data_IF_702177972606
#
_entry.id   IF_702177972606
#
_cell.length_a   1.000
_cell.length_b   1.000
_cell.length_c   1.000
_cell.angle_alpha   90.00
_cell.angle_beta   90.00
_cell.angle_gamma   90.00
#
_symmetry.space_group_name_H-M   'P 1'
#
loop_
_entity.id
_entity.type
_entity.pdbx_description
1 polymer ?
#
# COMPACT_ATOMS: atom_id res chain seq x y z
N UNK A 1 -3.51 -18.57 -19.97
CA UNK A 1 -4.64 -18.28 -19.23
C UNK A 1 -3.28 -16.82 -17.86
N UNK A 2 -4.35 -15.89 -18.02
CA UNK A 2 -3.11 -15.06 -16.48
C UNK A 2 -2.99 -15.62 -15.65
N UNK A 3 -2.41 -16.09 -14.74
CA UNK A 3 -2.49 -16.32 -13.14
C UNK A 3 -3.66 -15.43 -12.50
N UNK A 4 -4.41 -16.00 -11.84
CA UNK A 4 -5.40 -15.07 -10.86
C UNK A 4 -4.35 -14.42 -9.67
N UNK A 5 -4.99 -13.34 -9.70
CA UNK A 5 -4.24 -12.37 -8.51
C UNK A 5 -5.33 -12.79 -7.60
N UNK A 6 -4.48 -13.49 -6.50
CA UNK A 6 -5.05 -13.89 -4.77
C UNK A 6 -4.04 -13.99 -4.00
N UNK A 7 -4.59 -14.22 -2.84
CA UNK A 7 -3.79 -13.84 -1.34
C UNK A 7 -2.41 -14.44 -1.79
N UNK A 8 -2.21 -15.76 -2.07
CA UNK A 8 -1.05 -16.01 -2.25
C UNK A 8 0.26 -14.97 -3.28
N UNK A 9 -0.46 -14.34 -3.84
CA UNK A 9 0.14 -13.60 -5.28
C UNK A 9 0.65 -12.19 -4.12
N UNK A 10 0.14 -12.03 -3.14
CA UNK A 10 0.30 -10.74 -1.95
C UNK A 10 1.20 -11.14 -1.42
N UNK A 11 0.87 -12.14 -0.79
CA UNK A 11 1.90 -12.70 0.01
C UNK A 11 3.45 -13.14 -0.18
N UNK A 12 3.45 -13.43 -1.82
CA UNK A 12 4.57 -13.91 -2.28
C UNK A 12 5.64 -12.49 -2.88
N UNK A 13 4.23 -11.23 -3.26
CA UNK A 13 4.72 -10.28 -3.57
C UNK A 13 5.50 -9.52 -2.24
N UNK A 14 4.73 -9.62 -1.59
CA UNK A 14 5.13 -8.88 0.38
C UNK A 14 6.42 -9.62 0.85
N UNK A 15 6.63 -10.62 0.55
CA UNK A 15 7.84 -11.80 0.78
C UNK A 15 8.97 -10.81 -0.29
N UNK A 16 8.55 -10.96 -1.21
CA UNK A 16 10.06 -10.40 -2.05
C UNK A 16 10.15 -9.04 -1.99
N UNK A 17 9.24 -7.91 -1.40
CA UNK A 17 9.69 -6.83 -1.39
C UNK A 17 10.46 -6.76 0.49
N UNK A 18 10.20 -7.51 0.74
CA UNK A 18 11.02 -8.00 2.34
C UNK A 18 12.62 -8.37 1.95
N UNK A 19 12.48 -9.44 1.09
CA UNK A 19 14.23 -9.56 0.46
C UNK A 19 14.54 -8.70 0.10
N UNK A 20 14.37 -8.25 -1.37
CA UNK A 20 14.77 -7.38 -1.91
C UNK A 20 15.36 -5.61 -1.00
N UNK A 21 14.52 -5.36 -0.19
CA UNK A 21 14.70 -4.73 1.17
C UNK A 21 15.05 -4.50 2.27
N UNK A 22 15.87 -5.58 2.27
CA UNK A 22 15.72 -6.35 3.64
C UNK A 22 17.04 -5.06 4.16
N UNK A 23 18.37 -4.57 3.61
CA UNK A 23 19.31 -3.47 4.12
C UNK A 23 18.48 -2.54 4.39
N UNK A 24 17.50 -2.32 3.91
CA UNK A 24 17.08 -0.89 4.38
C UNK A 24 15.98 -0.65 5.80
N UNK A 25 15.25 -2.13 6.37
CA UNK A 25 14.45 -2.34 7.07
C UNK A 25 14.83 -1.99 8.50
N UNK A 26 14.14 -1.51 8.91
CA UNK A 26 14.47 -1.32 10.19
C UNK A 26 13.21 -1.61 11.51
N UNK A 27 13.13 -3.64 11.23
CA UNK A 27 12.75 -4.32 11.99
C UNK A 27 10.99 -4.32 11.54
N UNK A 28 11.12 -4.04 10.10
CA UNK A 28 9.91 -4.14 9.38
C UNK A 28 9.70 -5.04 9.14
N UNK A 29 7.72 -5.49 8.73
CA UNK A 29 7.20 -6.71 7.27
C UNK A 29 6.43 -5.49 6.66
N UNK A 30 6.46 -6.02 5.68
CA UNK A 30 5.56 -6.09 4.35
C UNK A 30 4.50 -6.86 4.55
N UNK A 31 3.04 -6.33 4.52
CA UNK A 31 2.06 -6.81 4.20
C UNK A 31 0.82 -6.23 3.11
N UNK A 32 0.25 -7.21 2.40
CA UNK A 32 0.13 -6.79 0.91
C UNK A 32 -1.17 -7.35 0.38
N UNK A 33 -2.84 -6.37 0.09
CA UNK A 33 -4.34 -6.72 0.31
C UNK A 33 -4.77 -5.89 -0.97
N UNK A 34 -5.57 -7.00 -1.61
CA UNK A 34 -5.90 -6.51 -2.69
C UNK A 34 -7.53 -6.47 -2.45
N UNK A 35 -8.09 -5.53 -3.07
CA UNK A 35 -9.86 -5.20 -3.06
C UNK A 35 -9.99 -5.14 -4.99
N UNK A 36 -10.93 -5.71 -5.37
CA UNK A 36 -12.15 -5.56 -6.43
C UNK A 36 -13.49 -5.22 -6.15
N UNK A 37 -13.17 -4.30 -7.25
CA UNK A 37 -14.72 -3.28 -7.03
C UNK A 37 -15.19 -3.11 -8.20
N UNK A 38 -16.32 -2.53 -8.80
CA UNK A 38 -16.81 -2.95 -10.19
C UNK A 38 -16.36 -1.84 -11.34
N UNK A 39 -15.71 -0.47 -10.72
CA UNK A 39 -15.41 0.22 -11.21
C UNK A 39 -13.46 0.23 -11.64
N UNK A 40 -12.71 -0.35 -10.28
CA UNK A 40 -11.81 0.34 -9.83
C UNK A 40 -10.91 -1.64 -9.32
N UNK A 41 -10.03 -1.48 -9.38
CA UNK A 41 -9.09 -2.57 -7.92
C UNK A 41 -8.10 -1.53 -7.21
N UNK A 42 -7.61 -1.86 -6.27
CA UNK A 42 -6.99 -1.35 -5.16
C UNK A 42 -6.00 -1.91 -4.77
N UNK A 43 -4.46 -1.98 -4.35
CA UNK A 43 -3.49 -2.51 -4.06
C UNK A 43 -3.28 -1.67 -2.50
N UNK A 44 -3.46 -2.21 -1.27
CA UNK A 44 -2.93 -1.56 -0.14
C UNK A 44 -1.83 -2.97 0.39
N UNK A 45 -0.92 -1.43 0.46
CA UNK A 45 0.67 -2.36 0.79
C UNK A 45 0.80 -1.30 2.53
N UNK A 46 1.39 -2.29 3.43
CA UNK A 46 1.87 -1.60 4.70
C UNK A 46 3.03 -2.18 4.95
N UNK A 47 4.08 -1.60 5.46
CA UNK A 47 5.12 -1.87 6.34
C UNK A 47 5.01 -1.60 7.77
N UNK A 48 5.04 -2.54 8.41
CA UNK A 48 4.46 -2.30 9.96
C UNK A 48 6.02 -2.76 10.51
N UNK A 49 6.22 -1.59 11.32
CA UNK A 49 7.54 -1.52 12.52
C UNK A 49 6.84 -3.08 13.49
N UNK A 50 7.76 -4.23 13.71
CA UNK A 50 7.43 -4.84 14.72
C UNK A 50 7.42 -5.08 16.35
N UNK A 51 8.10 -3.68 16.51
CA UNK A 51 7.40 -2.82 18.29
C UNK A 51 6.04 -2.36 17.97
N UNK A 52 5.22 -1.99 16.66
CA UNK A 52 4.14 -1.49 16.24
C UNK A 52 4.38 -0.22 17.13
N UNK A 53 5.62 0.51 16.79
CA UNK A 53 5.54 2.27 16.96
C UNK A 53 4.83 3.05 15.85
N UNK A 54 5.31 2.38 14.25
CA UNK A 54 4.67 2.79 13.53
C UNK A 54 4.48 2.07 12.17
N UNK A 55 3.76 2.22 10.95
CA UNK A 55 3.64 2.17 9.98
C UNK A 55 3.15 2.90 8.46
N UNK A 56 3.74 2.69 7.61
CA UNK A 56 3.33 3.10 6.27
C UNK A 56 2.44 2.52 5.76
N UNK A 57 1.56 3.02 5.64
CA UNK A 57 0.29 2.55 4.13
C UNK A 57 0.70 3.10 3.21
N UNK A 58 0.01 2.49 1.82
CA UNK A 58 0.10 3.09 0.66
C UNK A 58 -1.37 2.47 0.20
N UNK A 59 -1.95 3.32 -0.72
CA UNK A 59 -2.87 2.24 -1.63
C UNK A 59 -3.09 2.89 -3.16
N UNK A 60 -2.59 1.98 -3.47
CA UNK A 60 -2.55 2.16 -5.41
C UNK A 60 -3.84 1.59 -5.70
N UNK A 61 -4.52 2.53 -6.90
CA UNK A 61 -5.81 2.38 -7.54
C UNK A 61 -5.65 2.33 -8.99
N UNK A 62 -6.52 1.47 -9.61
CA UNK A 62 -6.32 1.92 -11.20
C UNK A 62 -7.77 1.45 -11.64
N UNK A 63 -8.13 2.57 -12.06
CA UNK A 63 -9.56 2.29 -12.42
C UNK A 63 -9.53 1.54 -13.63
N UNK A 64 -10.58 0.31 -13.79
CA UNK A 64 -11.15 -0.68 -14.67
C UNK A 64 -12.69 -0.74 -14.49
N UNK A 65 -13.27 -1.25 -15.60
CA UNK A 65 -15.07 -1.51 -15.75
C UNK A 65 -14.73 -2.99 -15.69
N UNK A 66 -13.65 -3.31 -16.64
CA UNK A 66 -13.52 -4.99 -17.64
C UNK A 66 -12.82 -5.64 -16.20
N UNK A 67 -14.04 -6.50 -16.01
CA UNK A 67 -13.73 -7.54 -14.97
C UNK A 67 -12.42 -8.62 -15.24
N UNK A 68 -12.37 -8.57 -16.68
CA UNK A 68 -11.42 -9.29 -17.56
C UNK A 68 -10.07 -8.99 -17.18
N UNK A 69 -9.73 -7.34 -16.84
CA UNK A 69 -8.81 -6.63 -16.85
C UNK A 69 -8.11 -6.23 -15.58
N UNK A 70 -8.96 -6.87 -14.58
CA UNK A 70 -8.86 -6.19 -13.18
C UNK A 70 -7.31 -7.16 -12.81
N UNK A 71 -7.45 -8.50 -13.45
CA UNK A 71 -6.07 -9.07 -13.14
C UNK A 71 -4.97 -8.66 -13.49
N UNK A 72 -4.87 -7.82 -14.74
CA UNK A 72 -3.84 -7.17 -14.83
C UNK A 72 -2.98 -5.73 -14.31
N UNK A 73 -4.43 -5.40 -14.20
CA UNK A 73 -4.37 -3.99 -13.43
C UNK A 73 -3.99 -4.30 -12.01
N UNK A 74 -4.08 -5.25 -11.22
CA UNK A 74 -3.43 -5.85 -9.99
C UNK A 74 -1.97 -5.79 -9.88
N UNK A 75 -1.55 -6.49 -11.11
CA UNK A 75 0.57 -6.46 -11.26
C UNK A 75 0.71 -5.99 -12.02
N UNK A 76 -0.19 -4.28 -13.02
CA UNK A 76 0.46 -3.37 -12.57
C UNK A 76 0.41 -2.74 -11.39
N UNK A 77 -0.15 -2.43 -10.70
CA UNK A 77 -0.29 -1.48 -9.24
C UNK A 77 1.10 -2.39 -8.42
N UNK A 78 1.67 -4.00 -8.64
CA UNK A 78 2.34 -4.26 -8.37
C UNK A 78 3.52 -3.81 -8.52
N UNK A 79 3.64 -3.74 -9.92
CA UNK A 79 4.91 -3.07 -10.22
C UNK A 79 5.12 -1.63 -9.86
N UNK A 80 4.05 -1.03 -10.00
CA UNK A 80 4.15 0.40 -10.03
C UNK A 80 4.56 1.01 -8.57
N UNK A 81 4.38 -0.15 -7.76
CA UNK A 81 4.59 0.06 -6.19
C UNK A 81 5.95 -0.60 -5.84
N UNK A 82 6.54 -1.69 -6.26
CA UNK A 82 7.64 -2.01 -6.37
C UNK A 82 8.85 -0.77 -6.89
N UNK A 83 8.28 0.49 -8.00
CA UNK A 83 9.00 1.46 -8.61
C UNK A 83 9.25 2.63 -7.56
N UNK A 84 8.02 2.25 -6.94
CA UNK A 84 7.60 3.84 -6.03
C UNK A 84 8.57 3.54 -4.56
N UNK A 85 8.61 2.22 -4.43
CA UNK A 85 9.75 1.98 -2.99
C UNK A 85 10.80 1.72 -3.33
N UNK A 86 11.05 1.95 -4.31
CA UNK A 86 12.85 1.78 -5.17
C UNK A 86 13.08 3.18 -4.73
N UNK A 87 12.41 4.00 -5.47
CA UNK A 87 12.58 5.58 -4.86
C UNK A 87 12.27 6.11 -4.02
N UNK A 88 11.45 5.56 -2.80
CA UNK A 88 11.36 5.58 -1.53
C UNK A 88 12.23 5.19 -1.09
N UNK A 89 13.35 4.11 -0.59
CA UNK A 89 14.32 3.76 -0.06
C UNK A 89 15.43 4.40 -0.21
N UNK A 90 15.70 4.71 -2.18
CA UNK A 90 16.40 5.39 -2.54
C UNK A 90 16.69 6.97 -1.77
N UNK A 91 15.35 6.96 -1.67
CA UNK A 91 15.70 8.94 -1.25
C UNK A 91 15.94 8.79 0.57
N UNK A 92 16.09 7.77 1.57
CA UNK A 92 16.23 7.48 2.67
C UNK A 92 15.01 7.60 3.33
N UNK A 93 13.87 7.42 2.50
CA UNK A 93 12.74 7.55 2.76
C UNK A 93 11.90 9.00 2.91
N UNK A 94 12.48 9.90 1.97
CA UNK A 94 12.09 11.47 1.92
C UNK A 94 10.67 11.82 1.29
N UNK A 95 10.64 10.84 0.27
CA UNK A 95 9.63 10.42 -0.23
C UNK A 95 8.23 10.37 0.80
N UNK A 96 7.20 11.06 0.36
CA UNK A 96 6.21 11.12 1.54
C UNK A 96 5.45 11.20 0.51
N UNK A 97 4.39 9.68 0.73
CA UNK A 97 2.82 9.52 -0.19
C UNK A 97 2.02 11.06 0.12
N UNK A 98 1.20 11.35 -0.55
CA UNK A 98 0.23 12.38 0.04
C UNK A 98 -1.00 11.41 0.33
N UNK A 99 -1.80 11.92 1.61
CA UNK A 99 -2.68 11.62 2.19
C UNK A 99 -4.30 11.66 1.15
N UNK A 100 -4.42 12.32 0.11
CA UNK A 100 -5.22 11.97 -0.91
C UNK A 100 -4.45 11.16 -2.15
N UNK A 101 -5.40 10.80 -2.84
CA UNK A 101 -4.92 10.40 -4.26
C UNK A 101 -4.19 11.31 -4.94
N UNK A 102 -3.29 10.68 -5.48
CA UNK A 102 -2.90 11.54 -6.61
C UNK A 102 -2.44 10.71 -7.83
N UNK A 103 -2.94 11.75 -8.94
CA UNK A 103 -2.70 10.35 -10.49
C UNK A 103 -1.10 10.62 -10.22
N UNK A 104 -0.82 9.32 -10.83
CA UNK A 104 0.59 9.41 -11.34
C UNK A 104 0.85 8.39 -12.77
N UNK A 105 1.21 8.76 -14.25
CA UNK A 105 1.66 7.95 -14.83
C UNK A 105 2.83 7.23 -14.72
N UNK A 106 2.29 5.59 -15.45
CA UNK A 106 3.06 4.55 -15.31
C UNK A 106 2.92 3.54 -16.77
N UNK A 107 3.62 3.29 -17.26
CA UNK A 107 3.84 2.52 -18.41
C UNK A 107 2.45 3.57 -19.63
N UNK A 108 2.06 4.73 -19.61
CA UNK A 108 1.52 5.06 -20.07
C UNK A 108 -0.32 4.82 -19.78
N UNK A 109 -0.37 4.64 -18.58
CA UNK A 109 -1.22 4.16 -17.84
C UNK A 109 -2.01 5.52 -16.29
N UNK A 110 -2.64 6.07 -16.19
CA UNK A 110 -2.93 6.74 -14.64
C UNK A 110 -3.24 5.35 -13.80
N UNK A 111 -2.38 5.90 -12.67
CA UNK A 111 -2.43 5.45 -11.20
C UNK A 111 -2.61 6.08 -10.37
N UNK A 112 -3.81 5.58 -9.62
CA UNK A 112 -3.61 6.45 -8.38
C UNK A 112 -3.32 6.43 -7.17
N UNK A 113 -2.24 7.14 -6.58
CA UNK A 113 -2.11 6.60 -4.97
C UNK A 113 -1.96 7.57 -4.03
N UNK A 114 -2.67 7.47 -3.14
CA UNK A 114 -2.39 7.59 -1.53
C UNK A 114 -1.14 7.08 -0.74
N UNK A 115 -0.98 7.67 0.30
CA UNK A 115 -0.46 6.78 1.47
C UNK A 115 0.14 7.71 2.69
N UNK A 116 -0.02 7.24 3.79
CA UNK A 116 0.17 7.74 5.01
C UNK A 116 1.35 7.17 6.01
N UNK A 117 2.03 8.09 6.70
CA UNK A 117 2.95 7.19 8.27
C UNK A 117 1.96 7.67 8.96
N UNK A 118 1.70 6.32 9.67
CA UNK A 118 0.87 6.43 10.96
C UNK A 118 2.18 6.16 12.51
N UNK A 119 1.97 6.79 13.72
CA UNK A 119 2.23 6.88 14.84
C UNK A 119 1.41 6.18 15.64
N UNK A 120 1.29 4.66 15.75
CA UNK A 120 0.43 3.86 16.26
C UNK A 120 0.66 3.89 17.81
N UNK A 121 1.54 4.39 18.26
CA UNK A 121 1.48 5.07 19.38
C UNK A 121 1.02 6.09 20.05
N UNK A 122 0.98 7.02 19.07
CA UNK A 122 0.23 8.58 19.94
C UNK A 122 -1.00 8.01 19.02
N UNK A 123 -1.93 7.58 18.07
CA UNK A 123 -2.50 7.20 17.97
C UNK A 123 -3.63 6.16 19.15
N UNK A 124 -2.89 5.51 19.56
CA UNK A 124 -3.30 4.47 20.90
C UNK A 124 -3.79 5.23 21.91
N UNK A 125 -2.47 6.09 22.21
CA UNK A 125 -2.76 7.44 23.59
C UNK A 125 -3.51 7.98 23.61
N UNK A 126 -4.70 9.14 22.00
CA UNK A 126 -5.50 8.93 21.81
C UNK A 126 -6.50 9.03 22.00
N UNK A 127 -6.75 7.16 21.16
CA UNK A 127 -7.76 6.87 21.30
C UNK A 127 -8.26 6.13 23.20
N UNK A 128 -6.91 6.10 23.77
CA UNK A 128 -7.64 5.34 25.59
C UNK A 128 -7.84 6.98 25.95
N UNK A 129 -7.30 8.46 25.70
CA UNK A 129 -7.89 9.25 26.04
C UNK A 129 -9.57 9.82 25.78
N UNK A 130 -10.11 9.18 24.37
CA UNK A 130 -11.09 9.64 23.74
C UNK A 130 -11.96 8.90 24.28
N UNK A 131 -11.63 7.93 24.91
CA UNK A 131 -12.44 6.32 24.84
C UNK A 131 -13.01 5.89 23.66
N UNK A 132 -12.35 5.91 22.67
CA UNK A 132 -13.02 5.67 21.21
C UNK A 132 -11.93 4.16 21.11
N UNK A 133 -12.43 3.65 19.89
CA UNK A 133 -11.67 2.50 18.97
C UNK A 133 -10.59 3.16 18.29
N UNK A 134 -9.14 2.66 18.06
CA UNK A 134 -8.33 3.09 16.52
C UNK A 134 -8.53 3.04 15.64
N UNK A 135 -8.10 4.41 14.85
CA UNK A 135 -8.81 4.70 13.37
C UNK A 135 -8.08 3.64 12.69
N UNK A 136 -9.33 3.68 11.29
CA UNK A 136 -8.76 2.89 10.06
C UNK A 136 -7.24 3.48 9.73
N UNK A 137 -6.59 2.75 8.42
CA UNK A 137 -5.78 2.78 7.91
C UNK A 137 -6.03 4.27 6.96
N UNK A 138 -7.37 4.46 6.34
CA UNK A 138 -7.97 5.57 6.07
C UNK A 138 -9.23 5.67 6.56
N UNK A 139 -9.66 6.81 7.07
CA UNK A 139 -10.96 7.05 7.15
C UNK A 139 -11.92 7.30 5.69
N UNK A 140 -13.17 6.49 5.86
CA UNK A 140 -14.09 6.61 4.96
C UNK A 140 -14.17 7.94 4.14
N UNK A 141 -13.98 8.26 2.94
CA UNK A 141 -13.96 9.63 2.32
C UNK A 141 -15.65 10.04 2.68
N UNK A 142 -16.02 10.67 3.17
CA UNK A 142 -17.45 11.45 2.91
C UNK A 142 -18.03 11.75 1.53
#
# INVERSE_FOLDING_TARGET
>A
MSASFNSNTERLFAETLGKRYSGFLENEVFTAEHERHDDHVRLTLRLDRLDASHRWVWQALHETEEPEKQNDSLFLLVDFLDAYLSEFFASNRSLRPQARFVAHEFRDVDICLRGRRRDLAAEHEAAEWLGEATETDFPDDP
#
